data_IF_252838269010
#
_entry.id   IF_252838269010
#
_cell.length_a   1.000
_cell.length_b   1.000
_cell.length_c   1.000
_cell.angle_alpha   90.00
_cell.angle_beta   90.00
_cell.angle_gamma   90.00
#
_symmetry.space_group_name_H-M   'P 1'
#
loop_
_entity.id
_entity.type
_entity.pdbx_description
1 polymer ?
#
# COMPACT_ATOMS: atom_id res chain seq x y z
N UNK A 1 -12.18 20.12 -22.53
CA UNK A 1 -12.97 20.04 -21.66
C UNK A 1 -13.24 21.09 -20.14
N UNK A 2 -14.34 21.46 -19.76
CA UNK A 2 -14.45 22.72 -18.86
C UNK A 2 -13.79 21.76 -17.56
N UNK A 3 -13.18 22.63 -17.05
CA UNK A 3 -12.84 22.73 -15.53
C UNK A 3 -13.37 21.51 -14.42
N UNK A 4 -14.97 21.70 -14.49
CA UNK A 4 -15.82 20.94 -13.83
C UNK A 4 -16.12 19.66 -14.28
N UNK A 5 -15.77 18.78 -15.51
CA UNK A 5 -15.74 17.27 -16.22
C UNK A 5 -14.83 16.55 -15.58
N UNK A 6 -13.49 17.01 -15.47
CA UNK A 6 -12.54 16.88 -15.07
C UNK A 6 -12.32 17.06 -13.59
N UNK A 7 -12.61 17.34 -12.66
CA UNK A 7 -13.16 17.22 -11.48
C UNK A 7 -13.93 15.78 -11.14
N UNK A 8 -14.91 16.20 -11.72
CA UNK A 8 -15.47 14.61 -11.53
C UNK A 8 -15.15 13.40 -11.06
N UNK A 9 -14.47 13.51 -12.93
CA UNK A 9 -13.77 11.83 -13.39
C UNK A 9 -12.68 11.90 -11.97
N UNK A 10 -11.59 12.60 -11.79
CA UNK A 10 -10.79 12.56 -10.82
C UNK A 10 -11.31 12.24 -9.45
N UNK A 11 -12.51 12.46 -8.78
CA UNK A 11 -13.23 12.07 -7.89
C UNK A 11 -13.72 11.18 -7.76
N UNK A 12 -14.31 10.56 -8.66
CA UNK A 12 -14.44 9.01 -9.22
C UNK A 12 -13.34 8.14 -9.01
N UNK A 13 -12.39 8.37 -9.24
CA UNK A 13 -11.02 7.54 -9.32
C UNK A 13 -10.58 7.90 -7.46
N UNK A 14 -10.86 8.86 -6.96
CA UNK A 14 -10.77 9.19 -5.56
C UNK A 14 -11.20 8.13 -5.14
N UNK A 15 -12.65 8.17 -5.18
CA UNK A 15 -13.78 7.14 -4.82
C UNK A 15 -13.18 5.87 -4.65
N UNK A 16 -12.60 5.19 -6.05
CA UNK A 16 -12.15 4.03 -5.78
C UNK A 16 -10.81 3.66 -4.92
N UNK A 17 -10.14 4.71 -4.95
CA UNK A 17 -8.90 4.50 -4.30
C UNK A 17 -8.78 4.55 -3.06
N UNK A 18 -10.16 5.28 -2.26
CA UNK A 18 -10.77 4.95 -0.70
C UNK A 18 -11.26 3.91 -0.64
N UNK A 19 -12.52 3.38 -1.43
CA UNK A 19 -12.61 1.64 -1.63
C UNK A 19 -11.72 0.82 -1.14
N UNK A 20 -10.53 0.71 -2.32
CA UNK A 20 -9.26 -0.07 -2.52
C UNK A 20 -8.45 0.05 -0.59
N UNK A 21 -8.39 1.24 -0.21
CA UNK A 21 -7.98 1.73 1.00
C UNK A 21 -8.01 0.73 2.27
N UNK A 22 -9.72 1.07 2.09
CA UNK A 22 -10.45 0.77 2.95
C UNK A 22 -10.52 -0.65 3.38
N UNK A 23 -10.27 -1.38 2.24
CA UNK A 23 -10.80 -3.01 2.33
C UNK A 23 -9.14 -3.81 2.54
N UNK A 24 -7.81 -2.92 2.18
CA UNK A 24 -6.52 -3.37 2.13
C UNK A 24 -6.35 -3.56 3.90
N UNK A 25 -6.65 -2.54 4.46
CA UNK A 25 -6.43 -2.51 6.14
C UNK A 25 -7.25 -2.75 6.96
N UNK A 26 -8.73 -2.84 6.31
CA UNK A 26 -9.90 -3.25 7.59
C UNK A 26 -9.26 -4.38 8.03
N UNK A 27 -9.22 -5.45 7.16
CA UNK A 27 -8.73 -6.82 7.91
C UNK A 27 -7.47 -6.83 8.88
N UNK A 28 -6.70 -5.91 9.20
CA UNK A 28 -5.89 -5.75 9.89
C UNK A 28 -6.68 -5.61 11.10
N UNK A 29 -7.32 -4.52 11.08
CA UNK A 29 -8.41 -3.62 11.83
C UNK A 29 -9.24 -4.74 12.92
N UNK A 30 -9.35 -5.96 12.07
CA UNK A 30 -10.70 -6.86 12.42
C UNK A 30 -10.27 -8.13 12.43
N UNK A 31 -8.52 -8.27 12.75
CA UNK A 31 -8.46 -9.83 12.46
C UNK A 31 -8.69 -10.80 13.56
N UNK A 32 -8.55 -10.46 14.74
CA UNK A 32 -9.38 -11.32 15.62
C UNK A 32 -10.97 -11.65 15.44
N UNK A 33 -11.68 -10.72 14.71
CA UNK A 33 -12.84 -10.80 14.60
C UNK A 33 -13.05 -11.99 13.09
N UNK A 34 -11.99 -11.97 12.15
CA UNK A 34 -11.92 -12.63 11.18
C UNK A 34 -11.76 -13.96 11.08
N UNK A 35 -10.55 -13.88 12.42
CA UNK A 35 -9.81 -15.27 12.60
C UNK A 35 -11.25 -16.01 13.59
N UNK A 36 -11.95 -15.59 14.38
CA UNK A 36 -12.94 -16.20 15.06
C UNK A 36 -14.34 -16.91 14.21
N UNK A 37 -14.48 -15.87 12.92
CA UNK A 37 -15.39 -16.11 12.03
C UNK A 37 -15.37 -17.39 11.38
N UNK A 38 -13.47 -17.43 11.10
CA UNK A 38 -13.47 -18.27 9.99
C UNK A 38 -12.97 -19.66 10.85
N UNK A 39 -13.26 -19.95 12.46
CA UNK A 39 -12.64 -21.00 12.55
C UNK A 39 -11.14 -21.40 13.04
N UNK A 40 -9.95 -20.25 12.64
CA UNK A 40 -8.56 -20.23 12.76
C UNK A 40 -8.08 -19.08 14.00
N UNK A 41 -6.76 -19.46 13.87
CA UNK A 41 -6.07 -18.66 14.77
C UNK A 41 -5.96 -17.59 14.34
N UNK A 42 -4.90 -16.48 15.14
CA UNK A 42 -5.01 -15.57 14.48
C UNK A 42 -3.65 -15.14 13.51
N UNK A 43 -2.55 -15.85 13.74
CA UNK A 43 -1.43 -16.46 12.66
C UNK A 43 -1.93 -16.91 11.36
N UNK A 44 -3.01 -17.47 11.28
CA UNK A 44 -3.13 -17.87 10.32
C UNK A 44 -4.07 -17.13 9.68
N UNK A 45 -5.07 -16.19 10.21
CA UNK A 45 -6.13 -15.08 9.87
C UNK A 45 -4.84 -13.68 9.40
N UNK A 46 -3.90 -14.32 9.29
CA UNK A 46 -2.76 -13.29 9.16
C UNK A 46 -2.09 -12.93 7.32
N UNK A 47 -2.81 -14.91 7.01
CA UNK A 47 -2.81 -14.93 6.13
C UNK A 47 -3.69 -14.34 4.63
N UNK A 48 -5.05 -14.09 5.52
CA UNK A 48 -6.07 -13.44 4.31
C UNK A 48 -5.51 -11.69 3.99
N UNK A 49 -4.26 -10.90 5.13
CA UNK A 49 -3.87 -10.12 4.22
C UNK A 49 -2.66 -10.22 3.12
N UNK A 50 -1.59 -11.21 3.65
CA UNK A 50 -0.70 -11.52 2.46
C UNK A 50 -1.41 -11.94 1.42
N UNK A 51 -3.01 -12.97 1.28
CA UNK A 51 -3.09 -13.01 0.14
C UNK A 51 -4.35 -11.92 -0.62
N UNK A 52 -4.07 -11.09 -0.21
CA UNK A 52 -4.80 -9.74 -0.65
C UNK A 52 -3.20 -9.31 -1.44
N UNK A 53 -2.48 -9.05 -0.73
CA UNK A 53 -1.32 -8.45 -0.81
C UNK A 53 -0.67 -8.97 -2.55
N UNK A 54 -0.42 -10.74 -2.22
CA UNK A 54 -0.15 -11.59 -3.26
C UNK A 54 -1.24 -10.84 -4.80
N UNK A 55 -2.28 -11.55 -4.34
CA UNK A 55 -3.49 -10.34 -5.49
C UNK A 55 -2.83 -9.37 -6.18
N UNK A 56 -2.49 -8.14 -5.50
CA UNK A 56 -2.10 -6.90 -6.10
C UNK A 56 -0.60 -7.22 -7.08
N UNK A 57 0.04 -8.08 -6.33
CA UNK A 57 1.59 -8.02 -7.21
C UNK A 57 1.36 -8.96 -8.42
N UNK A 58 0.63 -9.68 -8.07
CA UNK A 58 0.23 -10.84 -9.53
C UNK A 58 -1.00 -10.10 -10.51
N UNK A 59 -1.66 -9.48 -10.12
CA UNK A 59 -2.86 -8.82 -11.05
C UNK A 59 -1.99 -7.37 -11.59
N UNK A 60 -1.38 -6.82 -11.10
CA UNK A 60 -1.16 -5.59 -11.50
C UNK A 60 0.00 -6.11 -13.00
N UNK A 61 1.09 -7.29 -13.48
CA UNK A 61 1.39 -6.95 -14.58
C UNK A 61 0.45 -8.05 -15.16
N UNK A 62 -0.24 -8.78 -15.20
CA UNK A 62 -1.15 -9.30 -16.24
C UNK A 62 -1.94 -8.69 -16.43
N UNK A 63 -2.87 -7.66 -15.54
CA UNK A 63 -4.07 -6.69 -16.20
C UNK A 63 -3.24 -5.72 -16.90
N UNK A 64 -2.09 -5.57 -16.41
CA UNK A 64 -1.22 -4.11 -17.35
C UNK A 64 -1.11 -4.77 -18.86
N UNK A 65 -0.52 -6.10 -19.21
CA UNK A 65 -0.78 -6.59 -20.57
C UNK A 65 -1.78 -6.90 -20.89
N UNK A 66 -3.26 -7.63 -20.32
CA UNK A 66 -4.23 -8.27 -21.21
C UNK A 66 -4.97 -6.71 -21.17
N UNK A 67 -4.82 -5.46 -20.20
CA UNK A 67 -5.67 -4.15 -20.92
C UNK A 67 -4.64 -3.46 -21.99
N UNK A 68 -3.83 -3.37 -22.23
CA UNK A 68 -2.92 -2.48 -23.29
C UNK A 68 -2.97 -1.97 -24.64
N UNK A 69 -4.28 -2.95 -24.65
CA UNK A 69 -4.90 -2.52 -26.58
C UNK A 69 -6.72 -2.06 -26.17
N UNK A 70 -7.01 -2.10 -24.92
CA UNK A 70 -8.10 -2.22 -24.16
C UNK A 70 -8.48 -0.16 -23.56
N UNK A 71 -9.23 0.49 -24.11
CA UNK A 71 -10.34 1.57 -23.53
C UNK A 71 -9.59 1.41 -21.87
N UNK A 72 -8.77 3.08 -21.68
CA UNK A 72 -8.36 2.82 -20.37
C UNK A 72 -9.92 2.89 -19.68
N UNK A 73 -10.61 3.61 -20.09
CA UNK A 73 -12.19 3.76 -19.55
C UNK A 73 -12.82 1.92 -19.22
N UNK A 74 -13.08 1.74 -20.12
CA UNK A 74 -13.66 0.06 -20.05
C UNK A 74 -12.66 -0.94 -18.74
N UNK A 75 -11.36 -0.63 -19.24
CA UNK A 75 -10.83 -1.12 -18.31
C UNK A 75 -10.56 -1.12 -16.65
N UNK A 76 -10.84 0.57 -16.22
CA UNK A 76 -10.44 0.72 -15.43
C UNK A 76 -12.05 0.21 -14.24
N UNK A 77 -13.27 0.70 -15.45
CA UNK A 77 -14.50 -0.08 -15.04
C UNK A 77 -14.67 -1.60 -14.28
N UNK A 78 -14.28 -2.39 -15.45
CA UNK A 78 -13.91 -3.89 -15.79
C UNK A 78 -13.28 -4.08 -14.01
N UNK A 79 -12.21 -3.35 -13.62
CA UNK A 79 -11.95 -3.40 -12.85
C UNK A 79 -12.24 -3.35 -11.08
N UNK A 80 -13.07 -2.37 -11.07
CA UNK A 80 -13.76 -1.91 -10.09
C UNK A 80 -15.17 -2.30 -9.97
N UNK A 81 -15.60 -3.15 -11.07
CA UNK A 81 -16.59 -4.25 -10.98
C UNK A 81 -16.01 -5.26 -10.51
N UNK A 82 -14.83 -5.92 -10.57
CA UNK A 82 -14.43 -7.12 -10.31
C UNK A 82 -14.05 -7.11 -8.98
N UNK A 83 -13.52 -5.54 -8.17
CA UNK A 83 -13.12 -4.81 -6.88
C UNK A 83 -14.32 -5.13 -6.12
N UNK A 84 -15.48 -4.57 -6.71
CA UNK A 84 -16.83 -4.68 -5.82
C UNK A 84 -17.56 -6.06 -5.69
N UNK A 85 -17.33 -7.13 -6.96
CA UNK A 85 -18.00 -8.22 -6.45
C UNK A 85 -17.09 -9.42 -5.95
N UNK A 86 -15.68 -9.19 -5.64
CA UNK A 86 -14.50 -9.94 -5.07
C UNK A 86 -14.87 -9.34 -3.61
N UNK A 87 -14.79 -8.09 -3.51
CA UNK A 87 -15.32 -8.09 -1.73
C UNK A 87 -16.80 -8.03 -1.00
N UNK A 88 -17.79 -7.78 -1.67
CA UNK A 88 -18.94 -8.64 -1.50
C UNK A 88 -18.89 -9.90 -1.10
N UNK A 89 -18.64 -10.75 -2.37
CA UNK A 89 -18.31 -11.98 -2.42
C UNK A 89 -17.22 -12.39 -0.78
N UNK A 90 -15.71 -11.44 -0.55
CA UNK A 90 -15.49 -11.77 0.59
C UNK A 90 -16.65 -11.88 2.13
N UNK A 91 -17.34 -11.16 2.27
CA UNK A 91 -18.37 -11.13 2.99
C UNK A 91 -19.58 -12.00 2.72
N UNK A 92 -19.67 -13.09 2.30
CA UNK A 92 -20.21 -14.03 2.07
C UNK A 92 -19.70 -15.24 2.54
N UNK A 93 -18.24 -15.56 2.46
CA UNK A 93 -17.73 -17.25 3.11
C UNK A 93 -17.03 -16.63 4.31
N UNK A 94 -17.17 -17.57 5.11
CA UNK A 94 -16.71 -18.20 6.85
C UNK A 94 -16.15 -18.64 6.90
N UNK A 95 -15.22 -19.33 5.62
CA UNK A 95 -14.27 -20.46 5.84
C UNK A 95 -12.66 -20.35 5.26
N UNK A 96 -11.85 -20.84 5.32
CA UNK A 96 -10.27 -19.99 5.95
C UNK A 96 -9.90 -20.32 4.21
N UNK A 97 -9.68 -21.42 3.12
CA UNK A 97 -9.56 -21.42 1.93
C UNK A 97 -10.62 -20.30 0.88
N UNK A 98 -12.24 -20.17 0.79
CA UNK A 98 -12.62 -19.81 0.13
C UNK A 98 -12.60 -18.14 0.01
N UNK A 99 -12.15 -17.77 1.81
CA UNK A 99 -12.11 -16.65 2.17
C UNK A 99 -10.36 -16.15 1.69
N UNK A 100 -9.72 -16.43 1.69
CA UNK A 100 -7.96 -16.43 0.98
C UNK A 100 -8.82 -16.26 -0.39
N UNK A 101 -9.50 -17.41 -1.32
CA UNK A 101 -9.36 -17.22 -2.85
C UNK A 101 -10.20 -15.61 -2.78
N UNK A 102 -11.01 -15.46 -1.88
CA UNK A 102 -11.96 -14.12 -2.43
C UNK A 102 -10.88 -13.23 -2.12
N UNK A 103 -10.09 -12.54 -1.12
CA UNK A 103 -9.17 -12.16 -0.73
C UNK A 103 -7.93 -11.75 -1.48
N UNK A 104 -7.36 -12.96 -1.98
CA UNK A 104 -6.61 -12.81 -3.67
C UNK A 104 -7.17 -11.83 -4.97
N UNK A 105 -8.33 -12.48 -4.96
CA UNK A 105 -8.99 -11.70 -6.46
C UNK A 105 -9.35 -10.29 -5.98
N UNK A 106 -9.81 -10.07 -4.64
CA UNK A 106 -10.11 -8.55 -4.46
C UNK A 106 -8.53 -7.83 -4.65
N UNK A 107 -7.34 -8.23 -4.26
CA UNK A 107 -6.50 -7.37 -4.74
C UNK A 107 -5.75 -7.36 -6.02
N UNK A 108 -6.39 -8.28 -7.10
CA UNK A 108 -6.09 -8.19 -8.13
C UNK A 108 -5.58 -7.07 -8.90
N UNK A 109 -7.46 -6.33 -8.89
CA UNK A 109 -7.76 -5.22 -9.71
C UNK A 109 -6.45 -3.69 -8.94
N UNK A 110 -5.87 -3.90 -7.59
CA UNK A 110 -5.76 -2.62 -6.74
C UNK A 110 -4.69 -1.75 -7.81
N UNK A 111 -3.50 -2.51 -7.84
CA UNK A 111 -2.33 -2.42 -8.71
C UNK A 111 -2.49 -1.61 -9.90
N UNK A 112 -3.62 -1.81 -10.69
CA UNK A 112 -3.85 -1.99 -11.78
C UNK A 112 -4.78 -0.52 -12.20
N UNK A 113 -5.26 -0.62 -11.07
CA UNK A 113 -6.89 0.60 -10.99
C UNK A 113 -5.69 2.03 -10.75
N UNK A 114 -4.43 1.49 -9.47
CA UNK A 114 -3.99 2.76 -9.33
C UNK A 114 -2.99 3.56 -10.58
N UNK A 115 -2.12 2.62 -10.91
CA UNK A 115 -1.75 2.80 -12.30
C UNK A 115 -2.36 3.35 -13.75
N UNK A 116 -3.47 3.24 -13.88
CA UNK A 116 -4.58 3.20 -14.78
C UNK A 116 -4.97 4.58 -14.66
N UNK A 117 -5.54 4.82 -13.51
CA UNK A 117 -5.90 6.26 -12.86
C UNK A 117 -5.63 7.02 -12.55
N UNK A 118 -4.12 6.66 -12.84
CA UNK A 118 -3.03 8.29 -12.50
C UNK A 118 -2.52 8.41 -13.59
N UNK A 119 -2.81 8.00 -14.70
CA UNK A 119 -2.51 7.96 -16.08
C UNK A 119 -4.28 8.87 -17.32
N UNK A 120 -4.76 8.14 -16.68
CA UNK A 120 -6.47 8.76 -16.92
C UNK A 120 -6.30 9.93 -16.16
N UNK A 121 -6.33 10.55 -14.93
CA UNK A 121 -6.40 11.49 -14.30
C UNK A 121 -5.38 12.60 -15.02
N UNK A 122 -3.81 12.58 -15.39
CA UNK A 122 -3.35 13.17 -15.51
C UNK A 122 -3.42 13.58 -16.91
N UNK A 123 -4.13 12.96 -17.97
CA UNK A 123 -4.60 13.09 -19.01
C UNK A 123 -5.81 14.19 -19.36
N UNK A 124 -6.44 14.39 -18.09
CA UNK A 124 -7.38 14.91 -17.89
C UNK A 124 -7.15 16.48 -17.16
N UNK A 125 -6.20 16.62 -17.49
CA UNK A 125 -5.83 18.42 -16.54
C UNK A 125 -4.72 18.83 -17.51
N UNK A 126 -4.14 20.36 -17.53
CA UNK A 126 -2.88 20.85 -18.59
C UNK A 126 -1.72 20.36 -17.63
N UNK A 127 -0.53 20.20 -18.03
CA UNK A 127 0.56 19.56 -17.88
C UNK A 127 0.85 19.84 -16.46
N UNK A 128 1.09 21.24 -15.61
CA UNK A 128 1.39 21.85 -14.62
C UNK A 128 0.30 20.91 -13.46
N UNK A 129 -0.57 20.74 -14.00
CA UNK A 129 -1.45 20.18 -12.60
C UNK A 129 -1.77 19.03 -13.24
N UNK A 130 -0.49 17.87 -13.67
CA UNK A 130 -0.77 16.42 -13.86
C UNK A 130 -0.61 15.49 -12.27
N UNK A 131 0.64 16.27 -11.60
CA UNK A 131 0.98 15.28 -10.23
C UNK A 131 -0.10 15.68 -9.60
N UNK A 132 -1.07 16.93 -9.35
CA UNK A 132 -1.61 17.30 -8.33
C UNK A 132 -2.82 16.32 -8.73
N UNK A 133 -3.49 15.76 -9.77
CA UNK A 133 -4.58 15.08 -10.32
C UNK A 133 -4.26 13.66 -10.44
N UNK A 134 -3.12 13.14 -10.16
CA UNK A 134 -2.03 11.91 -9.52
C UNK A 134 -2.09 11.50 -8.05
N UNK A 135 -2.08 13.13 -7.45
CA UNK A 135 -2.11 13.42 -6.26
C UNK A 135 -3.62 12.85 -5.58
N UNK A 136 -4.72 13.64 -6.15
CA UNK A 136 -5.68 13.98 -5.47
C UNK A 136 -6.82 11.74 -5.79
N UNK A 137 -6.20 10.90 -6.36
CA UNK A 137 -6.53 9.43 -6.47
C UNK A 137 -6.08 9.21 -5.38
N UNK A 138 -4.79 9.13 -4.91
CA UNK A 138 -3.94 8.77 -3.77
C UNK A 138 -4.47 9.36 -2.72
N UNK A 139 -5.22 10.88 -2.43
CA UNK A 139 -6.12 11.07 -1.12
C UNK A 139 -7.03 10.22 -0.79
N UNK A 140 -7.66 9.41 -1.93
CA UNK A 140 -8.80 9.03 -1.21
C UNK A 140 -8.20 7.36 -0.86
N UNK A 141 -6.91 6.55 -0.66
CA UNK A 141 -5.77 5.95 0.08
C UNK A 141 -5.80 6.59 1.91
N UNK A 142 -5.41 7.87 1.65
CA UNK A 142 -5.27 8.51 3.03
C UNK A 142 -6.18 8.53 3.57
N UNK A 143 -7.30 9.04 3.22
CA UNK A 143 -8.86 9.40 3.93
C UNK A 143 -9.73 8.33 3.83
N UNK A 144 -8.93 6.59 3.25
CA UNK A 144 -9.50 5.36 3.79
C UNK A 144 -8.94 5.10 4.87
N UNK A 145 -7.55 5.62 5.42
CA UNK A 145 -6.85 5.09 6.73
C UNK A 145 -6.98 5.95 7.56
N UNK A 146 -7.63 7.11 7.32
CA UNK A 146 -7.84 8.34 8.63
C UNK A 146 -9.62 8.12 9.03
N UNK A 147 -10.47 7.59 7.71
CA UNK A 147 -11.74 7.65 8.21
C UNK A 147 -12.53 6.06 7.82
N UNK A 148 -12.40 5.35 6.98
CA UNK A 148 -12.91 4.65 6.21
C UNK A 148 -12.09 3.31 6.87
N UNK A 149 -11.11 2.84 7.65
CA UNK A 149 -10.69 1.77 7.69
C UNK A 149 -11.35 1.77 9.44
N UNK A 150 -11.29 2.77 10.17
CA UNK A 150 -11.90 3.10 11.77
C UNK A 150 -13.26 3.11 11.94
N UNK A 151 -13.82 3.52 10.71
CA UNK A 151 -15.59 3.42 10.80
C UNK A 151 -15.75 2.01 10.60
N UNK A 152 -15.23 1.09 9.28
CA UNK A 152 -15.65 -0.02 8.99
C UNK A 152 -15.38 -0.90 9.88
N UNK A 153 -14.13 -0.84 10.71
CA UNK A 153 -13.78 -1.22 11.87
C UNK A 153 -14.65 -1.64 12.82
N UNK A 154 -15.27 -0.26 13.22
CA UNK A 154 -16.41 -0.20 14.34
C UNK A 154 -17.55 -0.78 13.66
N UNK A 155 -17.93 -0.46 12.25
CA UNK A 155 -19.37 -1.77 12.15
C UNK A 155 -18.91 -2.96 12.06
N UNK A 156 -17.59 -3.76 12.14
CA UNK A 156 -17.12 -4.66 12.07
C UNK A 156 -17.45 -5.54 13.25
N UNK A 157 -16.79 -4.50 14.21
CA UNK A 157 -16.76 -4.72 15.56
C UNK A 157 -17.97 -4.87 15.99
N UNK A 158 -18.91 -4.29 15.87
CA UNK A 158 -20.60 -4.22 16.31
C UNK A 158 -21.48 -5.13 15.46
N UNK A 159 -21.17 -5.19 14.28
CA UNK A 159 -22.52 -5.87 13.78
C UNK A 159 -21.91 -7.11 12.73
N UNK A 160 -20.70 -6.95 12.66
CA UNK A 160 -20.50 -8.48 12.28
C UNK A 160 -18.67 -8.25 10.85
N UNK A 161 -17.88 -8.86 10.98
CA UNK A 161 -16.74 -8.77 10.54
C UNK A 161 -16.80 -8.96 9.08
N UNK A 162 -17.85 -9.33 8.36
CA UNK A 162 -18.54 -9.80 6.85
C UNK A 162 -18.72 -7.92 6.67
N UNK A 163 -19.41 -7.05 7.19
CA UNK A 163 -20.18 -5.92 6.94
C UNK A 163 -19.34 -5.11 6.69
N UNK A 164 -18.13 -4.89 7.14
CA UNK A 164 -16.81 -4.14 5.76
C UNK A 164 -16.98 -4.38 4.38
N UNK A 165 -16.92 -5.82 3.63
CA UNK A 165 -16.17 -6.07 3.04
C UNK A 165 -17.88 -5.86 2.41
N UNK A 166 -19.15 -5.75 2.56
CA UNK A 166 -20.40 -5.48 1.69
C UNK A 166 -20.27 -3.51 1.49
N UNK A 167 -19.87 -2.81 2.63
CA UNK A 167 -19.90 -1.76 2.59
C UNK A 167 -18.77 -1.29 1.61
N UNK A 168 -17.47 -1.99 1.27
CA UNK A 168 -16.56 -1.51 0.80
C UNK A 168 -16.51 -2.13 -1.04
N UNK A 169 -17.49 -3.05 -1.14
CA UNK A 169 -18.42 -3.43 -2.45
C UNK A 169 -19.35 -2.70 -3.09
N UNK A 170 -20.04 -1.96 -2.07
CA UNK A 170 -21.10 -0.95 -2.23
C UNK A 170 -20.22 0.50 -2.77
N UNK A 171 -19.18 0.89 -2.09
CA UNK A 171 -18.66 1.83 -2.62
C UNK A 171 -18.01 1.33 -3.70
N UNK A 172 -16.93 0.15 -4.08
CA UNK A 172 -17.34 -0.08 -5.76
C UNK A 172 -18.04 0.19 -6.48
N UNK A 173 -18.70 0.05 -6.05
CA UNK A 173 -20.48 -0.59 -7.16
C UNK A 173 -20.46 1.84 -7.59
N UNK A 174 -20.85 2.22 -6.32
CA UNK A 174 -20.99 3.63 -6.32
C UNK A 174 -19.71 4.23 -7.60
N UNK A 175 -18.57 4.16 -7.14
CA UNK A 175 -17.85 4.74 -7.62
C UNK A 175 -17.60 3.97 -9.24
N UNK A 176 -18.29 2.73 -9.45
CA UNK A 176 -18.64 2.33 -10.94
C UNK A 176 -19.56 3.23 -11.87
N UNK A 177 -20.92 3.28 -10.95
CA UNK A 177 -21.65 4.14 -11.58
C UNK A 177 -20.82 5.79 -11.98
N UNK A 178 -20.50 5.99 -11.33
CA UNK A 178 -19.36 7.42 -10.66
C UNK A 178 -18.44 7.75 -12.32
N UNK A 179 -17.85 6.44 -12.17
CA UNK A 179 -16.31 6.26 -13.37
C UNK A 179 -17.58 6.34 -15.02
N UNK A 180 -18.87 5.66 -15.08
CA UNK A 180 -19.30 5.69 -16.01
C UNK A 180 -20.07 6.73 -16.57
N UNK A 181 -20.30 7.36 -15.54
CA UNK A 181 -21.17 8.94 -15.95
C UNK A 181 -19.73 10.19 -16.40
N UNK A 182 -19.27 10.17 -15.34
CA UNK A 182 -18.04 11.24 -15.94
C UNK A 182 -16.66 10.92 -16.40
N UNK A 183 -15.96 9.34 -16.55
CA UNK A 183 -14.85 9.54 -16.99
C UNK A 183 -15.27 9.62 -18.90
N UNK A 184 -14.65 10.29 -19.36
CA UNK A 184 -14.53 10.47 -20.88
C UNK A 184 -14.42 8.94 -21.43
N UNK A 185 -14.88 8.62 -22.89
CA UNK A 185 -14.74 7.71 -23.94
C UNK A 185 -13.39 7.76 -24.45
N UNK A 186 -12.57 8.74 -24.30
CA UNK A 186 -10.89 9.35 -25.06
C UNK A 186 -10.41 7.36 -25.34
N UNK A 187 -10.22 7.40 -26.13
CA UNK A 187 -8.73 5.89 -26.23
C UNK A 187 -7.43 6.91 -26.21
N UNK A 188 -7.26 6.78 -25.00
CA UNK A 188 -5.84 7.84 -24.42
C UNK A 188 -5.01 6.78 -24.94
N UNK A 189 -4.45 6.48 -26.77
CA UNK A 189 -3.18 5.41 -26.83
C UNK A 189 -2.32 5.93 -26.32
N UNK A 190 -1.43 5.39 -25.84
CA UNK A 190 0.21 5.82 -24.89
C UNK A 190 1.14 5.46 -26.20
N UNK A 191 1.58 5.67 -26.54
CA UNK A 191 2.74 5.36 -27.65
C UNK A 191 4.23 5.27 -27.07
N UNK A 192 3.90 4.85 -25.40
CA UNK A 192 5.18 4.80 -24.96
C UNK A 192 5.39 2.99 -25.40
N UNK A 193 6.62 3.23 -26.00
CA UNK A 193 7.12 1.57 -26.92
C UNK A 193 7.27 0.57 -25.09
N UNK A 194 6.49 -0.47 -24.95
CA UNK A 194 6.96 -1.23 -23.98
C UNK A 194 8.14 -2.00 -24.13
N UNK A 195 8.85 -1.42 -25.00
CA UNK A 195 10.44 -2.32 -25.06
C UNK A 195 11.27 -1.56 -24.27
N UNK A 196 11.32 -0.26 -24.43
CA UNK A 196 11.60 0.80 -23.68
C UNK A 196 11.60 1.03 -22.43
N UNK A 197 10.07 0.75 -21.68
CA UNK A 197 9.79 0.76 -20.24
C UNK A 197 10.80 -0.82 -19.55
N UNK A 198 10.44 -1.91 -20.60
CA UNK A 198 11.63 -3.23 -19.75
C UNK A 198 13.33 -2.94 -19.99
N UNK A 199 13.26 -1.77 -21.07
CA UNK A 199 14.71 -1.53 -20.85
C UNK A 199 15.15 -1.21 -19.06
N UNK A 200 14.21 -0.94 -18.29
CA UNK A 200 14.52 -0.22 -16.81
C UNK A 200 14.48 -1.24 -16.01
N UNK A 201 14.06 -2.60 -16.33
CA UNK A 201 14.34 -4.10 -15.43
C UNK A 201 15.75 -4.77 -15.94
N UNK A 202 16.50 -4.15 -17.13
CA UNK A 202 18.01 -4.77 -17.15
C UNK A 202 18.91 -4.18 -15.91
N UNK A 203 18.71 -2.59 -15.50
CA UNK A 203 19.32 -1.76 -14.31
C UNK A 203 19.45 -2.41 -13.13
N UNK A 204 20.49 -2.60 -12.49
CA UNK A 204 20.79 -3.12 -10.85
C UNK A 204 20.18 -1.86 -9.97
N UNK A 205 20.29 -1.08 -10.52
CA UNK A 205 19.64 0.52 -9.57
C UNK A 205 18.36 0.60 -9.34
N UNK A 206 17.23 -0.06 -10.22
CA UNK A 206 16.23 -0.88 -10.51
C UNK A 206 15.87 -1.35 -9.21
N UNK A 207 16.19 -2.53 -9.64
CA UNK A 207 15.84 -3.81 -8.11
C UNK A 207 16.71 -3.54 -7.40
N UNK A 208 17.94 -2.69 -6.86
CA UNK A 208 18.39 -2.63 -5.79
C UNK A 208 17.34 -1.64 -4.98
N UNK A 209 16.37 -0.56 -6.16
CA UNK A 209 15.13 0.33 -5.14
C UNK A 209 14.00 -0.48 -4.90
N UNK A 210 14.23 -1.72 -5.83
CA UNK A 210 12.69 -2.52 -5.64
C UNK A 210 12.87 -3.50 -4.03
N UNK A 211 14.16 -3.58 -4.35
CA UNK A 211 14.55 -4.75 -2.97
C UNK A 211 14.41 -3.69 -1.54
N UNK A 212 15.26 -2.60 -1.64
CA UNK A 212 15.17 -1.63 -0.66
C UNK A 212 13.76 -1.47 0.22
N UNK A 213 12.84 -1.49 -1.24
CA UNK A 213 11.08 -1.45 -0.66
C UNK A 213 10.56 -2.17 -0.36
N UNK A 214 10.82 -3.63 -1.02
CA UNK A 214 10.21 -4.73 -0.79
C UNK A 214 10.85 -5.44 0.97
N UNK A 215 11.76 -5.30 1.16
CA UNK A 215 12.68 -5.74 2.52
C UNK A 215 12.28 -4.50 3.55
N UNK A 216 12.88 -3.26 3.56
CA UNK A 216 12.73 -2.35 3.98
C UNK A 216 11.41 -2.23 4.59
N UNK A 217 10.11 -1.63 3.79
CA UNK A 217 8.94 -1.46 3.85
C UNK A 217 8.45 -2.58 4.78
N UNK A 218 8.45 -4.29 4.20
CA UNK A 218 8.24 -5.20 4.61
C UNK A 218 7.94 -5.16 6.20
N UNK A 219 9.00 -4.45 6.91
CA UNK A 219 8.98 -4.13 8.60
C UNK A 219 7.81 -3.85 8.93
N UNK A 220 6.95 -2.64 8.73
CA UNK A 220 5.99 -2.13 8.93
C UNK A 220 4.73 -2.86 8.97
N UNK A 221 4.33 -3.64 7.46
CA UNK A 221 3.89 -4.74 7.60
C UNK A 221 3.50 -5.74 8.41
N UNK A 222 5.13 -6.32 9.22
CA UNK A 222 4.94 -7.56 10.26
C UNK A 222 4.28 -6.80 11.55
N UNK A 223 4.47 -5.54 11.71
CA UNK A 223 3.89 -4.68 12.62
C UNK A 223 2.29 -4.94 12.69
N UNK A 224 2.15 -4.06 11.93
CA UNK A 224 0.84 -3.11 11.24
C UNK A 224 0.08 -4.40 11.17
N UNK A 225 -0.28 -5.62 10.46
CA UNK A 225 -0.77 -6.61 10.13
C UNK A 225 -1.34 -7.07 11.65
N UNK A 226 -0.78 -7.33 12.58
CA UNK A 226 -0.89 -7.91 13.80
C UNK A 226 -1.46 -6.36 15.00
N UNK A 227 -1.97 -5.16 14.44
CA UNK A 227 -1.92 -4.51 15.28
C UNK A 227 -2.99 -4.42 16.37
N UNK A 228 -4.24 -4.86 15.79
CA UNK A 228 -5.09 -5.39 16.66
C UNK A 228 -5.01 -6.14 17.71
N UNK A 229 -4.41 -7.31 17.52
CA UNK A 229 -4.17 -8.20 19.01
C UNK A 229 -3.07 -7.59 19.73
N UNK A 230 -1.99 -6.94 19.09
CA UNK A 230 -1.11 -6.33 19.76
C UNK A 230 -1.33 -5.41 21.01
N UNK A 231 -2.54 -4.34 19.95
CA UNK A 231 -2.82 -3.24 21.09
C UNK A 231 -3.70 -3.94 22.43
N UNK A 232 -4.52 -5.01 21.70
CA UNK A 232 -5.77 -5.68 22.85
C UNK A 232 -4.30 -5.97 24.06
N UNK A 233 -4.11 -7.37 23.56
CA UNK A 233 -3.48 -8.58 24.40
C UNK A 233 -1.94 -8.00 25.00
N UNK A 234 -1.18 -7.14 24.55
CA UNK A 234 -0.09 -6.41 25.33
C UNK A 234 -0.22 -5.16 25.77
N UNK A 235 -0.62 -3.90 25.33
CA UNK A 235 -0.89 -2.59 25.76
C UNK A 235 -2.43 -2.94 26.53
N UNK A 236 -2.92 -3.73 26.45
CA UNK A 236 -4.29 -3.64 27.20
C UNK A 236 -5.35 -2.56 26.98
N UNK A 237 -5.47 -2.12 25.21
CA UNK A 237 -6.68 -1.32 24.93
C UNK A 237 -7.81 -1.87 24.95
N UNK A 238 -8.19 -1.35 25.51
CA UNK A 238 -10.12 -2.00 25.00
C UNK A 238 -9.97 -2.18 23.39
N UNK A 239 -10.73 -3.28 22.98
CA UNK A 239 -11.62 -3.87 21.66
C UNK A 239 -11.81 -2.71 20.78
N UNK A 240 -12.47 -1.57 21.34
CA UNK A 240 -13.55 -0.88 21.45
C UNK A 240 -13.00 0.34 20.62
N UNK A 241 -11.72 0.56 21.33
CA UNK A 241 -10.89 1.31 21.11
C UNK A 241 -9.85 1.67 19.79
N UNK A 242 -9.72 -0.07 19.15
CA UNK A 242 -9.07 -0.02 18.01
C UNK A 242 -9.60 0.70 17.30
N UNK A 243 -10.57 1.42 16.49
CA UNK A 243 -11.34 2.31 15.64
C UNK A 243 -9.89 3.26 15.53
N UNK A 244 -10.19 3.86 17.01
CA UNK A 244 -9.42 5.22 17.27
C UNK A 244 -8.08 5.09 17.06
N UNK A 245 -7.56 4.02 17.45
CA UNK A 245 -5.80 3.74 17.11
C UNK A 245 -5.45 3.62 15.89
N UNK A 246 -6.58 2.77 15.08
CA UNK A 246 -6.41 2.72 13.75
C UNK A 246 -6.36 4.30 13.37
N UNK A 247 -7.29 5.35 13.68
CA UNK A 247 -7.79 6.73 12.97
C UNK A 247 -6.35 7.41 13.60
N UNK A 248 -5.50 7.07 14.36
CA UNK A 248 -4.19 7.57 14.70
C UNK A 248 -2.69 7.18 13.89
N UNK A 249 -3.11 6.12 13.39
CA UNK A 249 -2.28 5.63 12.24
C UNK A 249 -2.53 6.45 10.88
N UNK A 250 -3.52 6.99 10.63
CA UNK A 250 -3.99 7.21 9.25
C UNK A 250 -3.64 8.70 9.41
N UNK A 251 -3.89 9.56 10.69
CA UNK A 251 -3.08 10.58 10.97
C UNK A 251 -1.79 11.03 10.72
N UNK A 252 -0.85 10.10 11.13
CA UNK A 252 0.30 9.40 11.13
C UNK A 252 0.40 9.26 9.54
N UNK A 253 -0.13 8.62 8.85
CA UNK A 253 0.25 8.26 7.52
C UNK A 253 0.36 10.12 6.53
N UNK A 254 -1.02 11.26 7.09
CA UNK A 254 -0.73 11.99 6.26
C UNK A 254 0.01 13.37 6.53
N UNK A 255 0.38 12.83 8.14
CA UNK A 255 1.36 14.10 8.86
C UNK A 255 2.83 13.45 7.67
N UNK A 256 3.18 12.08 7.54
CA UNK A 256 4.48 11.58 7.04
C UNK A 256 4.14 11.91 5.49
N UNK A 257 3.46 11.81 4.45
CA UNK A 257 3.07 12.38 3.56
C UNK A 257 3.76 13.92 3.34
N UNK A 258 3.09 14.80 4.09
CA UNK A 258 3.26 16.04 3.98
C UNK A 258 4.57 16.61 4.19
N UNK A 259 5.34 15.54 5.32
CA UNK A 259 6.55 15.70 5.67
C UNK A 259 7.67 15.61 4.52
N UNK A 260 7.27 14.22 3.72
CA UNK A 260 7.81 13.66 2.93
C UNK A 260 8.80 14.51 1.75
N UNK A 261 8.00 15.85 1.33
CA UNK A 261 8.99 16.61 0.36
C UNK A 261 9.83 17.48 1.37
N UNK A 262 10.07 17.73 2.18
CA UNK A 262 10.91 18.32 3.38
C UNK A 262 12.64 17.54 3.41
N UNK A 263 11.97 16.30 3.74
CA UNK A 263 13.27 15.13 3.87
C UNK A 263 13.57 15.05 2.14
N UNK A 264 13.03 14.77 1.23
CA UNK A 264 13.03 15.03 0.11
C UNK A 264 14.38 16.17 -0.73
N UNK A 265 14.22 17.34 0.19
CA UNK A 265 15.59 18.43 0.25
C UNK A 265 16.51 18.00 0.78
N UNK A 266 16.90 17.62 1.60
CA UNK A 266 18.19 16.82 1.89
C UNK A 266 18.40 15.78 1.35
N UNK A 267 18.04 15.74 0.44
CA UNK A 267 18.31 14.42 -0.62
C UNK A 267 17.62 13.21 -0.86
N UNK A 268 17.44 12.44 -1.73
CA UNK A 268 16.82 11.14 -2.18
C UNK A 268 16.99 9.84 -1.40
N UNK A 269 18.07 10.21 -1.69
CA UNK A 269 19.28 8.43 -0.95
C UNK A 269 18.90 8.83 0.16
N UNK A 270 20.05 10.25 0.92
CA UNK A 270 19.70 10.57 2.17
C UNK A 270 18.76 10.50 3.12
N UNK A 271 17.11 10.87 2.35
CA UNK A 271 16.02 10.26 3.23
C UNK A 271 15.72 9.08 3.40
N UNK A 272 15.67 8.51 1.71
CA UNK A 272 15.35 6.91 2.49
C UNK A 272 16.58 6.27 3.40
N UNK A 273 17.66 6.73 4.19
CA UNK A 273 18.57 6.13 4.41
C UNK A 273 18.22 6.15 5.77
N UNK A 274 17.82 7.59 6.23
CA UNK A 274 17.36 8.34 7.39
C UNK A 274 16.09 8.01 8.24
N UNK A 275 15.17 7.22 6.71
CA UNK A 275 13.93 6.99 7.05
C UNK A 275 13.62 5.55 7.52
N UNK A 276 14.89 4.74 6.59
CA UNK A 276 14.88 3.29 7.46
C UNK A 276 15.83 3.30 8.27
N UNK A 277 16.33 3.99 8.66
CA UNK A 277 17.16 3.54 10.12
C UNK A 277 16.23 4.05 11.20
N UNK A 278 15.57 5.22 10.99
CA UNK A 278 14.60 5.94 12.01
C UNK A 278 13.64 4.54 12.10
N UNK A 279 12.73 4.09 10.93
CA UNK A 279 12.27 2.87 10.94
C UNK A 279 12.49 1.40 12.05
N UNK A 280 13.72 1.16 11.61
CA UNK A 280 14.51 -0.09 12.07
C UNK A 280 14.52 0.56 13.85
N UNK A 281 14.77 1.67 14.24
CA UNK A 281 14.98 1.95 15.86
C UNK A 281 13.77 2.04 16.33
N UNK A 282 12.79 2.45 15.56
CA UNK A 282 11.08 2.44 15.80
C UNK A 282 10.34 1.40 16.50
N UNK A 283 10.78 0.23 15.08
CA UNK A 283 10.24 -1.11 15.49
C UNK A 283 10.91 -1.51 16.55
N UNK A 284 12.30 -1.60 16.65
CA UNK A 284 13.20 -2.38 17.79
C UNK A 284 12.43 -2.12 18.87
N UNK A 285 11.97 -0.52 19.14
CA UNK A 285 11.68 -0.29 20.57
C UNK A 285 10.09 -0.55 20.72
N UNK A 286 9.48 -0.57 19.35
CA UNK A 286 7.60 -1.03 19.51
C UNK A 286 7.50 -1.70 20.61
N UNK A 287 8.09 -3.06 20.05
CA UNK A 287 7.77 -4.13 21.32
C UNK A 287 8.15 -4.09 22.85
N UNK A 288 8.91 -3.14 23.24
CA UNK A 288 9.00 -2.79 24.74
C UNK A 288 7.59 -2.07 24.89
N UNK A 289 7.79 -0.49 23.75
CA UNK A 289 6.46 0.20 24.14
C UNK A 289 5.42 0.04 24.14
N UNK A 290 5.19 -0.82 23.32
CA UNK A 290 3.48 -1.90 23.17
C UNK A 290 3.00 -2.36 24.87
N UNK A 291 3.86 -2.45 25.82
CA UNK A 291 3.54 -3.03 27.05
C UNK A 291 2.56 -1.61 27.70
N UNK A 292 2.63 -0.53 26.98
CA UNK A 292 2.11 1.03 28.13
C UNK A 292 1.07 1.38 26.62
N UNK A 293 -0.42 1.61 27.31
CA UNK A 293 -1.24 1.82 26.68
C UNK A 293 -0.90 3.61 25.69
N UNK A 294 -0.58 4.07 26.45
CA UNK A 294 -0.07 5.85 26.10
C UNK A 294 1.25 5.31 25.02
N UNK A 295 2.35 4.86 25.50
CA UNK A 295 3.59 4.70 24.36
C UNK A 295 3.01 4.19 23.21
N UNK A 296 2.38 2.47 23.58
CA UNK A 296 1.38 2.34 22.16
C UNK A 296 0.80 2.56 20.69
N UNK A 297 0.36 3.67 21.66
CA UNK A 297 -0.78 4.87 20.52
C UNK A 297 0.35 5.71 19.77
N UNK A 298 1.27 6.06 20.63
CA UNK A 298 2.44 6.90 20.25
C UNK A 298 3.21 6.39 19.47
N UNK A 299 3.21 5.17 19.64
CA UNK A 299 4.34 4.26 18.11
C UNK A 299 3.70 3.84 17.01
N UNK A 300 2.13 4.07 17.26
CA UNK A 300 1.06 3.88 16.48
C UNK A 300 1.37 4.55 15.42
N UNK A 301 1.13 5.85 16.10
CA UNK A 301 1.60 7.14 15.59
C UNK A 301 2.50 7.19 14.72
N UNK A 302 3.70 7.08 15.03
CA UNK A 302 4.91 7.18 14.47
C UNK A 302 4.87 6.03 13.28
N UNK A 303 4.47 4.89 13.73
CA UNK A 303 4.47 3.93 12.83
C UNK A 303 3.71 4.24 11.03
N UNK A 304 2.69 5.26 11.41
CA UNK A 304 2.12 6.06 10.52
C UNK A 304 2.97 6.71 9.56
N UNK A 305 3.21 7.78 10.24
CA UNK A 305 4.66 8.97 10.26
C UNK A 305 5.75 8.47 9.47
N UNK A 306 6.73 7.55 9.67
CA UNK A 306 7.92 7.26 9.34
C UNK A 306 8.01 6.38 7.93
N UNK A 307 6.91 5.42 7.48
CA UNK A 307 7.03 4.41 6.63
C UNK A 307 6.37 5.58 5.50
N UNK A 308 5.38 6.88 5.84
CA UNK A 308 4.99 7.72 4.60
C UNK A 308 5.63 8.46 4.10
N UNK A 309 6.92 8.59 4.91
CA UNK A 309 8.13 9.88 4.64
C UNK A 309 8.93 8.78 3.53
N UNK A 310 8.72 8.13 3.97
CA UNK A 310 9.78 6.35 2.95
C UNK A 310 9.42 6.10 1.37
N UNK A 311 8.06 5.85 1.30
CA UNK A 311 7.36 5.61 0.08
C UNK A 311 6.94 6.59 -0.99
N UNK A 312 6.80 7.80 -1.00
CA UNK A 312 7.50 8.93 -2.46
C UNK A 312 9.14 9.02 -2.66
N UNK A 313 9.95 8.66 -1.38
CA UNK A 313 11.38 9.10 -1.74
C UNK A 313 11.63 7.69 -2.77
N UNK A 314 11.15 6.53 -2.27
CA UNK A 314 11.68 4.96 -2.75
C UNK A 314 10.88 5.42 -4.37
N UNK A 315 9.41 5.97 -4.64
CA UNK A 315 8.96 5.86 -5.83
C UNK A 315 9.96 7.03 -6.87
N UNK A 316 10.40 8.31 -6.32
CA UNK A 316 11.13 8.91 -6.00
C UNK A 316 12.42 8.60 -7.36
N UNK A 317 13.02 7.49 -6.15
CA UNK A 317 14.67 7.10 -6.57
C UNK A 317 14.08 5.99 -7.50
N UNK A 318 12.97 5.07 -7.91
CA UNK A 318 12.93 4.25 -9.21
C UNK A 318 12.36 4.73 -10.15
N UNK A 319 11.78 6.01 -10.25
CA UNK A 319 11.74 6.79 -11.35
C UNK A 319 12.99 7.37 -11.92
N UNK A 320 13.76 8.23 -10.78
CA UNK A 320 15.17 8.73 -11.81
C UNK A 320 16.20 7.26 -11.78
N UNK A 321 16.05 6.47 -11.31
CA UNK A 321 16.93 5.05 -12.07
C UNK A 321 16.80 4.42 -13.23
N UNK A 322 14.97 4.49 -13.14
CA UNK A 322 14.38 3.80 -14.49
C UNK A 322 14.42 4.54 -15.65
N UNK A 323 14.64 5.95 -15.84
CA UNK A 323 15.03 6.94 -16.87
C UNK A 323 13.76 6.65 -17.83
N UNK A 324 13.99 5.90 -18.66
CA UNK A 324 12.60 6.20 -19.98
C UNK A 324 11.89 4.89 -19.74
N UNK A 325 11.75 4.25 -18.94
CA UNK A 325 11.07 3.35 -18.29
C UNK A 325 10.14 4.17 -17.02
N UNK A 326 9.55 4.87 -16.93
CA UNK A 326 8.97 5.70 -15.42
C UNK A 326 7.46 5.07 -14.93
N UNK A 327 7.00 5.11 -15.97
CA UNK A 327 5.73 4.58 -15.91
C UNK A 327 5.33 3.02 -15.49
N UNK A 328 6.10 2.04 -16.04
CA UNK A 328 7.03 0.61 -15.18
C UNK A 328 6.78 1.26 -14.22
N UNK A 329 8.03 2.04 -13.45
CA UNK A 329 8.79 2.20 -12.21
C UNK A 329 7.59 2.55 -11.81
N UNK A 330 6.68 2.94 -11.72
CA UNK A 330 5.75 4.07 -10.65
C UNK A 330 4.82 2.20 -10.57
N UNK A 331 4.42 2.01 -11.64
CA UNK A 331 3.53 0.36 -10.99
C UNK A 331 3.90 -0.53 -10.73
N UNK A 332 5.83 -0.88 -10.73
CA UNK A 332 6.34 -2.01 -10.13
C UNK A 332 6.97 -0.76 -8.47
N UNK A 333 6.74 0.04 -8.10
CA UNK A 333 6.47 0.61 -6.85
C UNK A 333 4.96 0.29 -6.15
N UNK A 334 4.27 -0.11 -6.60
CA UNK A 334 2.62 -0.19 -6.02
C UNK A 334 2.81 -1.87 -5.34
N UNK A 335 4.11 -2.70 -6.52
CA UNK A 335 4.07 -4.27 -6.74
C UNK A 335 4.93 -4.56 -5.41
N UNK A 336 6.00 -3.67 -5.52
CA UNK A 336 6.76 -3.54 -4.23
C UNK A 336 6.63 -3.21 -2.82
N UNK A 337 5.27 -2.26 -3.07
CA UNK A 337 4.74 -2.37 -1.24
C UNK A 337 4.07 -3.39 -1.19
N UNK A 338 3.38 -4.24 -1.99
CA UNK A 338 2.41 -5.10 -1.85
C UNK A 338 3.23 -6.12 -1.28
N UNK A 339 4.41 -6.48 -2.19
CA UNK A 339 5.49 -7.90 -1.75
C UNK A 339 5.64 -7.74 -0.97
N UNK A 340 6.17 -6.19 0.07
CA UNK A 340 6.80 -5.58 1.61
C UNK A 340 5.05 -6.28 2.48
N UNK A 341 4.09 -6.20 1.91
CA UNK A 341 2.84 -6.11 3.09
C UNK A 341 2.48 -7.44 3.20
N UNK A 342 2.55 -8.57 2.19
CA UNK A 342 2.33 -10.19 2.19
C UNK A 342 3.76 -10.97 3.04
N UNK A 343 4.97 -10.39 2.41
CA UNK A 343 6.20 -10.77 3.17
C UNK A 343 6.09 -10.49 4.82
N UNK A 344 5.78 -9.39 4.96
CA UNK A 344 5.94 -9.02 6.27
C UNK A 344 4.76 -9.30 7.51
N UNK A 345 3.72 -9.64 6.83
CA UNK A 345 2.47 -10.39 7.51
C UNK A 345 2.78 -11.85 7.47
N UNK A 346 3.49 -12.40 6.40
CA UNK A 346 3.44 -13.68 6.73
C UNK A 346 4.66 -14.00 7.24
N UNK A 347 6.27 -13.38 7.99
CA UNK A 347 6.73 -13.17 8.77
C UNK A 347 6.03 -13.03 9.72
N UNK A 348 5.36 -12.15 10.02
CA UNK A 348 4.67 -11.75 11.28
C UNK A 348 3.50 -13.08 12.06
N UNK A 349 3.31 -14.21 10.72
CA UNK A 349 2.38 -15.03 11.11
C UNK A 349 3.45 -16.30 11.35
N UNK A 350 4.45 -16.15 11.02
CA UNK A 350 5.44 -17.71 11.43
C UNK A 350 5.94 -17.27 12.42
N UNK A 351 6.68 -16.33 13.22
CA UNK A 351 6.68 -16.13 14.77
C UNK A 351 5.86 -16.19 15.49
N UNK A 352 4.41 -15.53 15.51
CA UNK A 352 3.47 -16.03 16.28
C UNK A 352 2.73 -17.03 16.51
N UNK A 353 2.88 -17.88 14.97
CA UNK A 353 2.40 -19.76 15.39
C UNK A 353 3.72 -19.95 16.26
N UNK A 354 5.18 -19.86 16.05
CA UNK A 354 5.99 -20.72 16.50
C UNK A 354 6.12 -20.26 18.63
N UNK A 355 4.71 -19.15 19.35
CA UNK A 355 4.64 -19.20 20.41
C UNK A 355 5.24 -17.86 20.76
N UNK A 356 6.07 -16.87 19.73
CA UNK A 356 7.42 -15.86 20.20
C UNK A 356 6.08 -14.60 21.05
N UNK A 357 5.22 -14.60 20.70
CA UNK A 357 3.95 -13.16 21.25
C UNK A 357 4.07 -12.22 20.55
N UNK A 358 3.09 -11.47 20.97
CA UNK A 358 2.80 -10.45 19.99
C UNK A 358 3.91 -8.83 19.48
N UNK A 359 5.16 -8.96 20.30
CA UNK A 359 6.48 -8.47 20.31
C UNK A 359 7.38 -8.50 19.49
N UNK A 360 7.07 -9.67 19.16
CA UNK A 360 7.96 -10.73 17.71
C UNK A 360 7.52 -9.68 16.25
N UNK A 361 6.32 -9.58 15.97
CA UNK A 361 6.49 -9.05 14.84
C UNK A 361 7.00 -7.90 14.56
N UNK A 362 6.96 -7.13 15.69
CA UNK A 362 8.07 -5.84 15.39
C UNK A 362 9.38 -6.03 15.19
N UNK A 363 10.29 -7.05 16.15
CA UNK A 363 11.45 -7.40 16.30
C UNK A 363 11.78 -7.57 14.99
N UNK A 364 11.18 -9.10 14.15
CA UNK A 364 11.00 -9.18 12.95
C UNK A 364 11.41 -7.72 12.09
N UNK A 365 10.33 -6.80 12.10
CA UNK A 365 9.87 -5.70 11.43
C UNK A 365 11.29 -4.83 11.13
N UNK A 366 11.86 -4.65 12.71
CA UNK A 366 13.42 -4.40 13.04
C UNK A 366 14.49 -4.73 12.04
N UNK A 367 14.49 -6.38 12.09
CA UNK A 367 15.54 -6.60 11.24
C UNK A 367 15.37 -6.43 9.86
N UNK A 368 14.18 -6.64 9.05
CA UNK A 368 13.97 -5.80 7.81
C UNK A 368 14.38 -4.64 7.74
N UNK A 369 13.72 -3.85 8.29
CA UNK A 369 14.40 -2.73 7.78
C UNK A 369 15.81 -2.17 7.84
N UNK A 370 16.56 -2.84 9.04
CA UNK A 370 17.97 -2.77 9.08
C UNK A 370 18.61 -3.42 7.61
N UNK A 371 17.99 -4.81 7.08
CA UNK A 371 18.64 -5.29 5.83
C UNK A 371 18.07 -4.22 5.07
N UNK A 372 16.95 -3.96 4.36
CA UNK A 372 16.88 -2.87 3.61
C UNK A 372 17.52 -1.84 3.65
N UNK A 373 17.95 -1.14 4.82
CA UNK A 373 18.81 0.10 5.32
C UNK A 373 20.24 -0.39 4.53
N UNK A 374 20.70 -1.65 4.59
CA UNK A 374 22.23 -2.26 4.27
C UNK A 374 22.00 -1.66 3.07
N UNK A 375 21.23 -2.72 2.23
CA UNK A 375 20.54 -2.47 0.74
C UNK A 375 20.66 -1.40 -0.05
N UNK A 376 20.26 -0.21 1.15
CA UNK A 376 20.34 1.01 0.84
C UNK A 376 22.04 1.87 0.99
N UNK A 377 22.04 1.52 1.71
CA UNK A 377 23.54 1.72 1.75
C UNK A 377 24.64 1.13 0.70
N UNK A 378 24.14 0.12 0.10
CA UNK A 378 24.93 -0.34 -1.20
C UNK A 378 24.59 0.41 -2.40
N UNK A 379 23.57 0.54 -2.71
CA UNK A 379 22.69 1.60 -4.04
C UNK A 379 23.41 2.48 -3.99
N UNK A 380 23.61 3.20 -2.64
CA UNK A 380 24.16 4.56 -2.55
C UNK A 380 26.20 4.60 -2.95
N UNK A 381 26.61 3.36 -2.33
CA UNK A 381 27.85 3.21 -2.75
C UNK A 381 27.76 2.65 -3.95
N UNK A 382 27.60 1.95 -4.71
CA UNK A 382 27.41 1.79 -6.47
C UNK A 382 27.22 2.75 -7.11
N UNK A 383 25.89 3.62 -7.15
CA UNK A 383 25.59 4.66 -7.76
C UNK A 383 27.03 6.01 -7.63
N UNK A 384 27.45 5.95 -6.58
CA UNK A 384 28.92 6.32 -6.49
C UNK A 384 29.73 6.33 -7.27
N UNK A 385 30.00 4.91 -7.33
CA UNK A 385 31.39 4.56 -8.23
C UNK A 385 31.15 4.32 -9.89
N UNK A 386 29.84 4.66 -10.37
CA UNK A 386 29.39 4.87 -11.67
C UNK A 386 29.58 6.38 -12.12
N UNK A 387 29.34 7.11 -11.30
CA UNK A 387 29.14 8.53 -11.60
C UNK A 387 30.45 9.29 -11.49
N UNK A 388 31.61 8.43 -10.97
CA UNK A 388 32.97 9.19 -11.24
C UNK A 388 33.24 8.97 -12.59
N UNK A 389 33.47 10.23 -13.25
CA UNK A 389 34.06 10.04 -14.75
C UNK A 389 35.15 9.33 -14.61
N UNK A 390 35.20 8.44 -15.83
CA UNK A 390 36.66 7.83 -16.21
C UNK A 390 37.89 8.92 -16.69
N UNK A 391 37.79 9.96 -16.28
CA UNK A 391 38.90 10.78 -15.94
C UNK A 391 40.07 10.77 -15.25
N UNK A 392 41.24 9.83 -16.01
CA UNK A 392 42.70 9.53 -15.34
C UNK A 392 43.18 8.10 -15.79
N UNK A 393 43.37 7.86 -17.23
CA UNK A 393 43.96 7.12 -17.41
C UNK A 393 44.24 7.56 -19.21
N UNK A 394 45.43 9.01 -19.15
CA UNK A 394 46.42 8.67 -20.09
C UNK A 394 47.22 9.13 -19.63
#
# INVERSE_FOLDING_TARGET
MESRGAGRAIFALAVGGFAIGTTEFVTMGLLPQVAAGTGVDIPTAGHYVSAYAAGVVVGAPIIAVLAAKAPRKTVLVALMVAFAVANVASGFVDTYAPLMVARFISGMPHGAFFGLGSLVAASLVPPHRRTWAVAMILIGLAVANVVGVPLTTLLGQRIGWQVPFWIVGAIGAACVVAMVAWLPHEAVTGEESFRDELRALTRVQVWLALAIGTVGFGGMFSTYAYITPTMTELAGIPLGWIPVVLAIYGLGMVTGMVTAGRVAHLGIMRGIIGSLAAIAVMLAVFGYAAHSPVLAVIFVYILGVLPSILVPLLQTRLMDVAHEGQGLAAALNHSTLNTANALGAWLGSLVLAAGWGYEWPSRVGAMLAVLGLGIAVLSAALGRRTARPRSQAA
#
